data_IF_293372353440
#
_entry.id   IF_293372353440
#
_cell.length_a   1.000
_cell.length_b   1.000
_cell.length_c   1.000
_cell.angle_alpha   90.00
_cell.angle_beta   90.00
_cell.angle_gamma   90.00
#
_symmetry.space_group_name_H-M   'P 1'
#
loop_
_entity.id
_entity.type
_entity.pdbx_description
1 polymer ?
#
# COMPACT_ATOMS: atom_id res chain seq x y z
N UNK A 1 -26.69 -9.43 -17.84
CA UNK A 1 -26.36 -9.09 -16.39
C UNK A 1 -25.19 -8.28 -16.30
N UNK A 2 -25.41 -7.12 -15.64
CA UNK A 2 -24.31 -5.73 -15.64
C UNK A 2 -23.08 -6.21 -14.61
N UNK A 3 -21.69 -5.87 -15.62
CA UNK A 3 -20.76 -6.10 -15.34
C UNK A 3 -20.62 -5.99 -13.77
N UNK A 4 -20.89 -5.00 -13.25
CA UNK A 4 -20.57 -4.86 -12.04
C UNK A 4 -21.55 -5.35 -10.97
N UNK A 5 -22.68 -6.17 -11.11
CA UNK A 5 -23.23 -6.92 -10.42
C UNK A 5 -22.52 -8.54 -10.43
N UNK A 6 -22.11 -8.48 -11.23
CA UNK A 6 -21.11 -10.07 -11.87
C UNK A 6 -19.75 -10.02 -11.00
N UNK A 7 -19.08 -8.45 -11.05
CA UNK A 7 -17.75 -8.57 -10.36
C UNK A 7 -18.58 -8.59 -8.42
N UNK A 8 -19.32 -7.86 -7.95
CA UNK A 8 -19.81 -7.79 -6.99
C UNK A 8 -20.08 -8.98 -6.46
N UNK A 9 -20.50 -10.04 -6.71
CA UNK A 9 -21.03 -11.75 -6.57
C UNK A 9 -20.23 -12.32 -7.00
N UNK A 10 -18.84 -12.25 -7.84
CA UNK A 10 -17.33 -13.02 -7.91
C UNK A 10 -16.98 -12.62 -6.64
N UNK A 11 -16.70 -11.44 -5.93
CA UNK A 11 -15.88 -10.89 -4.80
C UNK A 11 -17.09 -11.69 -3.70
N UNK A 12 -18.31 -11.87 -3.46
CA UNK A 12 -18.85 -12.33 -2.27
C UNK A 12 -18.79 -13.65 -2.28
N UNK A 13 -18.38 -14.69 -3.06
CA UNK A 13 -17.99 -15.75 -3.85
C UNK A 13 -16.59 -16.02 -3.07
N UNK A 14 -15.51 -14.90 -3.40
CA UNK A 14 -14.18 -14.81 -3.14
C UNK A 14 -13.61 -15.72 -4.56
N UNK A 15 -14.26 -15.41 -5.92
CA UNK A 15 -13.61 -15.69 -7.00
C UNK A 15 -12.86 -14.60 -7.64
N UNK A 16 -11.65 -14.61 -7.04
CA UNK A 16 -11.01 -13.13 -6.82
C UNK A 16 -10.89 -12.77 -8.45
N UNK A 17 -10.26 -13.93 -9.18
CA UNK A 17 -9.94 -14.13 -10.61
C UNK A 17 -11.08 -12.96 -11.53
N UNK A 18 -12.12 -13.49 -11.62
CA UNK A 18 -13.43 -13.27 -11.92
C UNK A 18 -13.60 -11.55 -11.50
N UNK A 19 -13.63 -11.78 -10.43
CA UNK A 19 -13.47 -10.35 -9.81
C UNK A 19 -12.58 -8.65 -10.35
N UNK A 20 -11.46 -9.60 -10.26
CA UNK A 20 -10.26 -8.45 -10.46
C UNK A 20 -10.51 -8.54 -12.04
N UNK A 21 -10.60 -9.33 -12.64
CA UNK A 21 -10.99 -9.41 -14.45
C UNK A 21 -11.95 -8.47 -14.75
N UNK A 22 -13.09 -7.99 -13.94
CA UNK A 22 -13.96 -7.25 -14.51
C UNK A 22 -13.76 -6.17 -14.07
N UNK A 23 -13.47 -5.87 -12.72
CA UNK A 23 -13.04 -4.62 -11.78
C UNK A 23 -12.01 -3.60 -13.03
N UNK A 24 -11.35 -4.70 -13.30
CA UNK A 24 -9.85 -3.99 -14.02
C UNK A 24 -10.06 -3.57 -15.02
N UNK A 25 -10.73 -4.08 -15.82
CA UNK A 25 -11.40 -3.47 -17.32
C UNK A 25 -12.00 -2.33 -17.25
N UNK A 26 -12.68 -1.92 -16.08
CA UNK A 26 -13.46 -0.74 -15.97
C UNK A 26 -12.84 0.14 -15.29
N UNK A 27 -11.47 0.29 -14.79
CA UNK A 27 -10.45 1.16 -13.66
C UNK A 27 -9.69 1.37 -14.68
N UNK A 28 -9.19 2.95 -13.94
CA UNK A 28 -8.55 3.79 -14.67
C UNK A 28 -8.01 4.73 -13.76
N UNK A 29 -6.73 4.53 -13.18
CA UNK A 29 -6.06 5.57 -11.73
C UNK A 29 -6.40 7.13 -12.36
N UNK A 30 -5.83 7.54 -13.37
CA UNK A 30 -5.95 9.04 -13.99
C UNK A 30 -7.14 9.30 -14.85
N UNK A 31 -8.25 9.19 -14.71
CA UNK A 31 -9.87 9.28 -15.23
C UNK A 31 -10.30 10.45 -14.44
N UNK A 32 -10.46 11.39 -15.92
CA UNK A 32 -11.56 12.41 -15.72
C UNK A 32 -13.27 11.84 -15.21
N UNK A 33 -13.63 10.49 -15.27
CA UNK A 33 -14.71 9.89 -15.37
C UNK A 33 -14.38 9.16 -13.74
N UNK A 34 -15.33 9.97 -12.71
CA UNK A 34 -15.27 9.09 -11.35
C UNK A 34 -15.77 7.63 -10.74
N UNK A 35 -16.33 7.10 -12.03
CA UNK A 35 -17.02 6.22 -11.87
C UNK A 35 -15.27 4.82 -11.89
N UNK A 36 -15.01 5.16 -13.22
CA UNK A 36 -13.56 4.44 -13.57
C UNK A 36 -12.68 4.43 -12.78
N UNK A 37 -12.25 5.82 -11.72
CA UNK A 37 -11.26 6.27 -10.93
C UNK A 37 -12.01 4.92 -9.73
N UNK A 38 -13.27 5.47 -9.11
CA UNK A 38 -13.11 4.33 -7.93
C UNK A 38 -13.26 2.53 -8.02
N UNK A 39 -13.40 2.33 -9.37
CA UNK A 39 -13.05 1.03 -9.81
C UNK A 39 -11.71 0.56 -9.42
N UNK A 40 -10.82 1.74 -9.84
CA UNK A 40 -9.24 1.37 -9.56
C UNK A 40 -9.06 1.50 -8.66
N UNK A 41 -10.20 2.20 -7.27
CA UNK A 41 -9.67 2.01 -6.14
C UNK A 41 -10.00 0.48 -5.45
N UNK A 42 -11.17 0.51 -6.10
CA UNK A 42 -11.47 -1.20 -5.60
C UNK A 42 -10.81 -2.30 -6.27
N UNK A 43 -10.08 -2.42 -7.58
CA UNK A 43 -9.30 -2.78 -8.09
C UNK A 43 -8.49 -3.35 -7.18
N UNK A 44 -7.32 -2.00 -6.43
CA UNK A 44 -5.80 -2.25 -5.48
C UNK A 44 -6.82 -2.84 -4.60
N UNK A 45 -7.99 -2.94 -3.70
CA UNK A 45 -8.72 -3.28 -2.84
C UNK A 45 -8.30 -4.79 -2.80
N UNK A 46 -9.44 -5.10 -4.14
CA UNK A 46 -9.19 -6.64 -4.10
C UNK A 46 -7.90 -7.41 -4.35
N UNK A 47 -6.99 -6.51 -5.18
CA UNK A 47 -5.41 -6.87 -4.82
C UNK A 47 -4.98 -7.30 -3.65
N UNK A 48 -5.17 -6.70 -2.34
CA UNK A 48 -4.77 -6.56 -1.00
C UNK A 48 -5.39 -8.02 -0.71
N UNK A 49 -6.81 -8.25 -0.96
CA UNK A 49 -7.81 -9.38 -0.59
C UNK A 49 -7.85 -10.78 -1.15
N UNK A 50 -7.13 -10.86 -1.94
CA UNK A 50 -6.71 -11.63 -2.80
C UNK A 50 -5.52 -12.28 -2.44
N UNK A 51 -4.53 -11.32 -1.67
CA UNK A 51 -3.20 -11.80 -1.46
C UNK A 51 -2.36 -11.73 -2.52
N UNK A 52 -2.77 -10.81 -3.83
CA UNK A 52 -1.86 -10.74 -5.07
C UNK A 52 -0.49 -9.64 -4.94
N UNK A 53 0.22 -10.04 -3.83
CA UNK A 53 1.01 -8.87 -3.32
C UNK A 53 2.11 -8.74 -4.82
N UNK A 54 2.46 -9.83 -5.50
CA UNK A 54 3.07 -9.49 -6.36
C UNK A 54 2.80 -8.87 -7.57
N UNK A 55 1.59 -9.08 -7.89
CA UNK A 55 0.61 -8.04 -8.77
C UNK A 55 1.07 -6.49 -8.25
N UNK A 56 0.37 -6.42 -7.29
CA UNK A 56 0.32 -5.31 -6.62
C UNK A 56 1.49 -4.20 -6.31
N UNK A 57 2.70 -5.25 -6.37
CA UNK A 57 4.13 -4.78 -6.16
C UNK A 57 4.85 -4.36 -7.66
N UNK A 58 4.19 -4.90 -8.29
CA UNK A 58 4.32 -4.29 -9.95
C UNK A 58 3.86 -3.15 -10.50
N UNK A 59 2.03 -2.75 -9.78
CA UNK A 59 1.52 -1.84 -9.94
C UNK A 59 2.11 -0.67 -9.06
N UNK A 60 3.00 -0.69 -8.17
CA UNK A 60 2.99 -0.05 -7.25
C UNK A 60 4.70 0.80 -8.08
N UNK A 61 5.04 0.67 -8.72
CA UNK A 61 6.13 1.19 -9.44
C UNK A 61 6.05 2.94 -10.28
N UNK A 62 4.72 2.37 -10.91
CA UNK A 62 3.94 3.84 -11.44
C UNK A 62 2.68 4.49 -11.01
N UNK A 63 2.06 3.12 -10.04
CA UNK A 63 0.55 3.59 -9.30
C UNK A 63 0.60 4.26 -7.80
N UNK A 64 0.38 4.93 -7.50
CA UNK A 64 0.61 5.67 -6.41
C UNK A 64 -0.63 4.91 -5.49
N UNK A 65 -2.13 4.79 -5.70
CA UNK A 65 -2.73 4.06 -5.24
C UNK A 65 -2.39 2.30 -4.68
N UNK A 66 -1.41 2.27 -5.62
CA UNK A 66 -1.49 0.61 -5.24
C UNK A 66 0.19 0.37 -4.60
N UNK A 67 0.95 1.70 -4.76
CA UNK A 67 2.20 1.40 -3.56
C UNK A 67 1.66 2.18 -2.04
N UNK A 68 0.61 2.52 -1.89
CA UNK A 68 0.01 3.06 -0.54
C UNK A 68 -0.30 1.77 0.13
N UNK A 69 -1.39 0.71 -0.70
CA UNK A 69 -2.14 -0.10 -0.44
C UNK A 69 -0.85 -1.10 0.04
N UNK A 70 0.00 -1.52 -0.56
CA UNK A 70 1.17 -2.18 -1.01
C UNK A 70 1.70 -2.29 0.61
N UNK A 71 2.07 -0.66 0.60
CA UNK A 71 3.02 -0.49 1.75
C UNK A 71 2.12 -1.23 3.45
N UNK A 72 0.65 -0.11 3.33
CA UNK A 72 -0.32 -0.54 4.22
C UNK A 72 -0.31 -1.92 4.48
N UNK A 73 -0.73 -3.25 3.11
CA UNK A 73 -0.27 -4.86 3.91
C UNK A 73 1.17 -5.04 4.06
N UNK A 74 1.87 -4.42 4.01
CA UNK A 74 3.23 -4.85 4.63
C UNK A 74 3.64 -4.81 6.23
N UNK A 75 2.68 -3.38 6.26
CA UNK A 75 2.64 -3.06 7.82
C UNK A 75 2.05 -4.12 8.58
N UNK A 76 0.68 -3.99 7.85
CA UNK A 76 -0.30 -5.42 8.33
C UNK A 76 0.38 -6.58 8.88
N UNK A 77 1.33 -7.37 8.14
CA UNK A 77 1.63 -8.42 7.78
C UNK A 77 2.90 -8.33 8.83
N UNK A 78 3.85 -7.22 9.08
CA UNK A 78 5.05 -7.48 9.95
C UNK A 78 5.97 -7.54 8.71
N UNK A 79 5.84 -7.09 7.33
CA UNK A 79 7.04 -7.83 6.61
C UNK A 79 7.86 -5.93 6.59
N UNK A 80 8.16 -5.94 7.56
CA UNK A 80 9.32 -4.71 8.22
C UNK A 80 10.31 -4.81 7.06
N UNK A 81 11.43 -5.88 6.41
CA UNK A 81 12.28 -5.94 5.64
C UNK A 81 12.10 -5.59 4.17
N UNK A 82 10.71 -5.94 3.63
CA UNK A 82 10.67 -5.29 2.19
C UNK A 82 10.15 -4.00 2.54
N UNK A 83 9.47 -3.58 3.41
CA UNK A 83 9.11 -1.89 3.50
C UNK A 83 10.54 -1.45 3.58
N UNK A 84 11.96 -1.69 4.05
CA UNK A 84 12.88 -1.36 4.40
C UNK A 84 13.48 -1.26 2.57
N UNK A 85 13.95 -2.71 1.91
CA UNK A 85 13.88 -2.35 0.71
C UNK A 85 13.35 -1.69 -0.45
N UNK A 86 12.12 -1.08 0.13
CA UNK A 86 11.39 -0.47 -0.93
C UNK A 86 11.68 1.41 -0.52
N UNK A 87 12.23 1.90 0.90
CA UNK A 87 12.61 3.04 1.38
C UNK A 87 13.90 2.92 0.78
N UNK A 88 14.88 1.96 0.61
CA UNK A 88 16.11 2.26 0.17
C UNK A 88 16.26 2.11 -1.37
N UNK A 89 15.01 1.42 -1.88
CA UNK A 89 15.01 2.49 -3.47
C UNK A 89 14.45 3.35 -3.31
N UNK A 90 13.92 4.64 -2.51
CA UNK A 90 13.41 5.57 -2.41
C UNK A 90 11.92 6.09 -2.35
N UNK A 91 11.43 4.67 -2.45
CA UNK A 91 9.66 4.84 -1.15
C UNK A 91 9.43 5.68 -0.11
N UNK A 92 9.59 7.14 -0.28
CA UNK A 92 9.34 7.77 1.23
C UNK A 92 7.97 7.31 1.89
N UNK A 93 6.89 6.65 0.92
CA UNK A 93 5.98 6.26 1.82
C UNK A 93 6.05 4.95 2.64
N UNK A 94 6.72 3.78 2.12
CA UNK A 94 7.52 2.73 2.80
C UNK A 94 8.49 2.82 3.96
N UNK A 95 8.79 4.17 4.11
CA UNK A 95 9.91 4.78 4.56
C UNK A 95 8.92 5.29 5.94
N UNK A 96 8.35 5.91 6.04
CA UNK A 96 7.29 6.42 6.57
C UNK A 96 6.45 5.23 7.59
N UNK A 97 5.86 4.44 7.08
CA UNK A 97 5.22 3.10 7.18
C UNK A 97 6.19 2.28 8.45
N UNK A 98 7.16 2.14 7.88
CA UNK A 98 8.52 1.37 8.43
C UNK A 98 8.74 1.84 9.90
N UNK A 99 8.99 3.20 9.73
CA UNK A 99 9.65 4.45 11.32
C UNK A 99 7.92 4.08 11.84
N UNK A 100 6.87 4.43 11.53
CA UNK A 100 5.74 4.22 12.15
C UNK A 100 5.44 3.08 13.01
N UNK A 101 5.73 1.99 12.04
CA UNK A 101 5.46 0.24 12.70
C UNK A 101 6.42 0.35 13.85
N UNK A 102 8.03 0.44 13.66
CA UNK A 102 8.93 0.57 14.69
C UNK A 102 8.46 1.07 16.28
N UNK A 103 7.59 2.50 15.65
CA UNK A 103 7.85 3.55 17.18
C UNK A 103 6.21 3.06 17.72
N UNK A 104 5.83 2.45 17.01
CA UNK A 104 4.10 1.89 17.64
C UNK A 104 4.58 0.27 18.24
N UNK A 105 5.77 -0.18 17.83
CA UNK A 105 5.89 -1.55 18.86
C UNK A 105 7.26 -0.60 19.87
N UNK A 106 7.95 0.40 20.05
CA UNK A 106 8.60 0.47 21.36
C UNK A 106 10.02 0.44 20.70
N UNK A 107 9.96 0.45 19.44
CA UNK A 107 11.37 0.12 18.92
C UNK A 107 12.08 1.09 18.38
N UNK A 108 11.85 2.71 18.96
CA UNK A 108 12.55 4.08 18.65
C UNK A 108 13.79 4.54 18.78
N UNK A 109 14.69 3.28 19.15
CA UNK A 109 16.05 4.09 18.33
C UNK A 109 16.11 3.42 16.99
N UNK A 110 15.91 1.81 16.47
CA UNK A 110 15.28 1.25 15.41
C UNK A 110 15.11 2.36 14.31
N UNK A 111 14.14 2.94 14.71
CA UNK A 111 13.24 4.38 13.58
C UNK A 111 13.81 5.07 13.91
N UNK A 112 14.53 5.83 14.81
CA UNK A 112 15.84 6.62 14.30
C UNK A 112 16.93 6.16 13.84
N UNK A 113 17.78 5.05 13.65
CA UNK A 113 18.73 4.77 12.54
C UNK A 113 18.10 4.23 11.44
N UNK A 114 17.22 4.42 11.10
CA UNK A 114 16.44 3.89 10.05
C UNK A 114 16.62 4.81 9.25
N UNK A 115 15.82 6.26 10.08
CA UNK A 115 15.75 7.37 9.29
C UNK A 115 17.18 8.19 9.20
N UNK A 116 18.19 7.62 9.84
CA UNK A 116 19.41 7.85 9.65
C UNK A 116 20.10 7.63 8.56
N UNK A 117 19.90 6.01 8.14
CA UNK A 117 20.69 5.61 7.42
C UNK A 117 19.68 5.66 5.36
N UNK A 118 18.54 5.52 5.82
CA UNK A 118 17.70 5.83 4.33
C UNK A 118 17.36 7.27 3.99
N UNK A 119 17.06 7.73 5.17
CA UNK A 119 16.36 9.15 4.85
C UNK A 119 17.12 10.19 5.67
N UNK A 120 18.20 10.50 6.19
CA UNK A 120 18.29 11.63 6.99
C UNK A 120 18.35 12.97 6.68
N UNK A 121 17.67 13.33 5.55
CA UNK A 121 17.12 14.47 5.15
C UNK A 121 15.60 14.77 5.04
N UNK A 122 15.12 13.14 5.35
CA UNK A 122 13.58 13.59 5.16
C UNK A 122 13.26 13.77 6.53
N UNK A 123 12.10 15.32 6.63
CA UNK A 123 12.30 16.48 7.67
C UNK A 123 10.89 15.32 8.35
N UNK A 124 9.75 14.73 6.87
CA UNK A 124 8.90 14.38 8.30
C UNK A 124 9.04 12.41 8.47
N UNK A 125 9.69 12.01 8.13
CA UNK A 125 10.18 10.69 8.78
C UNK A 125 10.96 11.06 10.32
N UNK A 126 12.06 11.97 10.45
CA UNK A 126 12.15 12.47 11.74
C UNK A 126 11.21 13.19 12.79
N UNK A 127 9.79 14.12 12.06
CA UNK A 127 9.31 13.82 12.92
C UNK A 127 8.19 12.81 13.41
N UNK A 128 8.25 12.06 12.88
CA UNK A 128 7.37 10.54 12.87
C UNK A 128 8.02 10.12 14.57
N UNK A 129 9.51 10.07 14.71
CA UNK A 129 10.29 9.92 15.28
C UNK A 129 10.72 10.43 17.05
N UNK A 130 10.36 11.74 16.62
CA UNK A 130 10.08 12.57 17.80
C UNK A 130 8.77 13.12 17.88
N UNK A 131 7.81 12.50 17.69
CA UNK A 131 6.44 13.22 17.64
C UNK A 131 5.79 11.71 18.32
N UNK A 132 5.85 10.58 17.78
CA UNK A 132 5.33 9.11 18.13
C UNK A 132 5.71 8.51 18.93
N UNK A 133 6.62 9.46 20.26
CA UNK A 133 6.87 8.59 21.15
C UNK A 133 6.64 8.96 22.42
N UNK A 134 5.31 9.36 22.73
CA UNK A 134 4.46 9.81 24.05
C UNK A 134 3.33 10.19 23.31
N UNK A 135 2.52 9.15 23.55
CA UNK A 135 0.99 8.66 24.02
C UNK A 135 0.77 7.22 24.08
#
# INVERSE_FOLDING_TARGET
MDWLERARAAEQLRDWDEAIALVSAHAECFSDDPDMHDNHLWHMDLLVRAERISELTERALTDNHARRRLNRSLRERGMEATLCGRAEDGDRDALYVLVRLMCETGRVQEAQKVVADIGPEDQYARQIVAGDCGT
#
